data_IF_945476867323
#
_entry.id   IF_945476867323
#
_cell.length_a   1.000
_cell.length_b   1.000
_cell.length_c   1.000
_cell.angle_alpha   90.00
_cell.angle_beta   90.00
_cell.angle_gamma   90.00
#
_symmetry.space_group_name_H-M   'P 1'
#
loop_
_entity.id
_entity.type
_entity.pdbx_description
1 polymer ?
#
# COMPACT_ATOMS: atom_id res chain seq x y z
N UNK A 1 12.29 -13.87 -16.99
CA UNK A 1 11.70 -13.07 -16.16
C UNK A 1 12.69 -12.19 -15.15
N UNK A 2 13.85 -10.77 -15.14
CA UNK A 2 14.58 -10.74 -14.34
C UNK A 2 13.05 -9.22 -13.70
N UNK A 3 12.40 -9.77 -12.66
CA UNK A 3 11.54 -8.70 -11.99
C UNK A 3 12.33 -8.19 -11.04
N UNK A 4 12.75 -6.44 -11.83
CA UNK A 4 12.80 -5.01 -11.82
C UNK A 4 12.54 -5.49 -10.40
N UNK A 5 13.72 -3.95 -9.33
CA UNK A 5 13.65 -3.75 -8.30
C UNK A 5 11.84 -2.89 -7.77
N UNK A 6 11.97 -1.92 -9.00
CA UNK A 6 10.35 -1.86 -8.83
C UNK A 6 8.86 -2.53 -8.78
N UNK A 7 9.21 -3.61 -9.51
CA UNK A 7 8.25 -4.64 -9.73
C UNK A 7 7.69 -5.72 -8.92
N UNK A 8 9.07 -5.91 -7.48
CA UNK A 8 9.19 -6.30 -6.41
C UNK A 8 8.46 -5.73 -5.42
N UNK A 9 8.70 -4.37 -5.46
CA UNK A 9 8.31 -3.39 -4.25
C UNK A 9 6.54 -3.41 -4.42
N UNK A 10 6.70 -3.10 -5.48
CA UNK A 10 4.80 -3.18 -5.85
C UNK A 10 4.31 -4.31 -5.36
N UNK A 11 4.74 -5.46 -6.07
CA UNK A 11 4.05 -6.93 -5.40
C UNK A 11 4.30 -7.07 -3.84
N UNK A 12 5.28 -6.32 -2.86
CA UNK A 12 5.70 -6.44 -1.68
C UNK A 12 4.27 -5.49 -1.37
N UNK A 13 4.20 -4.21 -1.98
CA UNK A 13 3.03 -3.38 -1.62
C UNK A 13 1.94 -4.27 -1.38
N UNK A 14 1.45 -4.22 -2.83
CA UNK A 14 0.06 -5.30 -2.60
C UNK A 14 -0.48 -6.71 -1.86
N UNK A 15 0.70 -7.02 -1.12
CA UNK A 15 0.64 -8.31 -1.01
C UNK A 15 0.40 -7.38 0.83
N UNK A 16 1.13 -6.90 1.19
CA UNK A 16 0.88 -6.68 2.40
C UNK A 16 -0.46 -5.26 2.83
N UNK A 17 -1.02 -4.25 1.52
CA UNK A 17 -2.31 -3.62 1.28
C UNK A 17 -3.29 -4.99 1.71
N UNK A 18 -3.03 -6.04 0.87
CA UNK A 18 -4.36 -6.67 1.35
C UNK A 18 -4.52 -7.72 2.36
N UNK A 19 -3.47 -8.11 2.72
CA UNK A 19 -3.25 -8.23 4.54
C UNK A 19 -4.17 -7.48 5.36
N UNK A 20 -3.61 -5.91 5.07
CA UNK A 20 -4.03 -4.63 5.94
C UNK A 20 -5.90 -4.66 5.65
N UNK A 21 -6.23 -4.84 4.05
CA UNK A 21 -7.45 -4.82 4.07
C UNK A 21 -8.05 -5.86 4.46
N UNK A 22 -7.79 -7.25 4.59
CA UNK A 22 -8.41 -7.69 5.21
C UNK A 22 -8.48 -8.18 6.86
N UNK A 23 -7.50 -7.39 7.50
CA UNK A 23 -7.20 -7.18 8.87
C UNK A 23 -8.30 -6.34 9.02
N UNK A 24 -8.30 -5.18 8.11
CA UNK A 24 -9.32 -4.22 8.90
C UNK A 24 -11.21 -4.65 8.61
N UNK A 25 -10.82 -5.72 7.46
CA UNK A 25 -12.51 -6.01 7.10
C UNK A 25 -12.66 -7.14 8.80
N UNK A 26 -11.74 -7.85 9.36
CA UNK A 26 -11.92 -9.00 10.30
C UNK A 26 -11.81 -8.00 11.76
N UNK A 27 -12.23 -6.53 11.34
CA UNK A 27 -12.38 -6.02 12.36
C UNK A 27 -10.97 -6.12 13.86
N UNK A 28 -9.73 -6.40 13.46
CA UNK A 28 -8.65 -7.09 13.93
C UNK A 28 -7.80 -5.15 14.39
N UNK A 29 -7.73 -4.23 12.71
CA UNK A 29 -7.42 -2.60 12.76
C UNK A 29 -8.29 -1.73 12.50
N UNK A 30 -8.67 -0.88 13.17
CA UNK A 30 -9.59 0.64 12.82
C UNK A 30 -8.96 1.09 11.72
N UNK A 31 -9.95 1.76 11.04
CA UNK A 31 -9.30 2.57 10.09
C UNK A 31 -7.87 3.43 10.28
N UNK A 32 -7.92 3.83 11.24
CA UNK A 32 -7.01 5.07 11.69
C UNK A 32 -5.88 4.42 11.39
N UNK A 33 -5.52 2.87 12.49
CA UNK A 33 -4.52 1.87 11.99
C UNK A 33 -4.09 1.05 10.74
N UNK A 34 -5.21 1.32 9.94
CA UNK A 34 -4.62 1.31 8.79
C UNK A 34 -4.13 2.16 7.39
N UNK A 35 -4.59 3.50 8.22
CA UNK A 35 -4.09 4.45 7.69
C UNK A 35 -2.26 4.27 7.73
N UNK A 36 -2.29 4.36 8.69
CA UNK A 36 -0.64 4.22 9.44
C UNK A 36 -0.09 3.38 8.90
N UNK A 37 -0.75 1.89 8.83
CA UNK A 37 0.43 0.49 8.45
C UNK A 37 0.29 1.16 6.72
N UNK A 38 -1.02 1.68 6.03
CA UNK A 38 -0.26 2.50 4.62
C UNK A 38 0.42 3.22 4.35
N UNK A 39 0.85 4.14 5.49
CA UNK A 39 1.64 5.44 5.18
C UNK A 39 3.06 4.34 5.65
N UNK A 40 3.57 4.06 6.11
CA UNK A 40 4.44 2.95 7.03
C UNK A 40 5.13 2.30 5.52
N UNK A 41 4.10 1.41 4.49
CA UNK A 41 4.19 0.37 3.11
C UNK A 41 4.05 1.50 2.29
N UNK A 42 3.63 2.68 1.99
CA UNK A 42 4.26 4.01 1.34
C UNK A 42 5.66 4.07 1.28
N UNK A 43 6.22 4.43 2.95
CA UNK A 43 7.01 5.04 2.82
C UNK A 43 8.20 4.12 2.57
N UNK A 44 7.79 2.66 3.27
CA UNK A 44 9.24 1.32 2.45
C UNK A 44 9.27 1.01 1.12
N UNK A 45 7.81 1.06 0.86
CA UNK A 45 7.99 0.10 -0.58
C UNK A 45 8.41 1.27 -1.98
N UNK A 46 8.30 2.99 -1.41
CA UNK A 46 7.85 3.65 -2.68
C UNK A 46 7.25 3.21 -3.97
N UNK A 47 6.57 2.85 -3.60
CA UNK A 47 5.68 1.80 -4.86
C UNK A 47 5.31 2.97 -5.64
N UNK A 48 5.44 2.39 -7.59
CA UNK A 48 5.54 3.95 -7.93
C UNK A 48 4.22 4.18 -8.33
N UNK A 49 3.15 3.23 -8.06
CA UNK A 49 1.44 3.06 -8.15
C UNK A 49 0.83 3.71 -6.58
N UNK A 50 1.75 3.72 -5.30
CA UNK A 50 1.66 4.95 -4.34
C UNK A 50 1.34 6.52 -4.66
N UNK A 51 2.58 6.74 -5.50
CA UNK A 51 2.74 8.21 -6.32
C UNK A 51 1.73 8.25 -7.40
N UNK A 52 1.09 7.60 -7.89
CA UNK A 52 -0.17 7.33 -9.13
C UNK A 52 -1.19 7.72 -8.02
N UNK A 53 -1.59 7.26 -7.05
CA UNK A 53 -3.03 7.45 -6.41
C UNK A 53 -2.79 8.27 -5.59
N UNK A 54 -1.30 8.92 -4.99
CA UNK A 54 -1.46 10.01 -4.51
C UNK A 54 -1.38 10.97 -5.39
N UNK A 55 -1.25 11.60 -6.64
CA UNK A 55 -1.60 12.18 -7.42
C UNK A 55 -3.23 12.38 -8.21
N UNK A 56 -3.83 11.05 -7.53
CA UNK A 56 -4.85 10.67 -7.92
C UNK A 56 -6.13 10.99 -7.06
N UNK A 57 -5.38 11.45 -5.47
CA UNK A 57 -6.04 12.18 -4.24
C UNK A 57 -6.18 13.70 -4.90
N UNK A 58 -5.36 14.16 -5.82
CA UNK A 58 -5.61 16.01 -6.12
C UNK A 58 -6.82 16.04 -7.11
N UNK A 59 -7.25 15.27 -7.96
CA UNK A 59 -8.21 15.27 -8.88
C UNK A 59 -9.97 14.89 -8.04
N UNK A 60 -10.24 15.95 -7.55
CA UNK A 60 -11.83 15.78 -6.92
C UNK A 60 -12.56 14.96 -7.01
#
# INVERSE_FOLDING_TARGET
>A
MVMNKKEHAEMMYQLSISIAVKMLKNHIINKEEFEEINCILLEKYHPFIGELFSLNDLIY
#
